data_IF_795321222964
#
_entry.id   IF_795321222964
#
_cell.length_a   1.000
_cell.length_b   1.000
_cell.length_c   1.000
_cell.angle_alpha   90.00
_cell.angle_beta   90.00
_cell.angle_gamma   90.00
#
_symmetry.space_group_name_H-M   'P 1'
#
loop_
_entity.id
_entity.type
_entity.pdbx_description
1 polymer ?
#
# COMPACT_ATOMS: atom_id res chain seq x y z
N UNK A 1 -34.89 -60.10 34.24
CA UNK A 1 -33.50 -60.01 34.09
C UNK A 1 -33.35 -58.75 33.09
N UNK A 2 -33.18 -57.57 32.80
CA UNK A 2 -33.09 -56.55 32.37
C UNK A 2 -31.58 -56.57 32.18
N UNK A 3 -31.23 -56.33 30.78
CA UNK A 3 -29.87 -55.29 30.26
C UNK A 3 -30.06 -54.75 28.55
N UNK A 4 -30.50 -53.70 28.67
CA UNK A 4 -30.75 -52.92 27.87
C UNK A 4 -29.24 -51.94 28.27
N UNK A 5 -28.12 -52.43 26.49
CA UNK A 5 -26.85 -51.67 26.56
C UNK A 5 -27.82 -50.88 25.57
N UNK A 6 -26.94 -49.24 25.89
CA UNK A 6 -27.28 -48.45 25.65
C UNK A 6 -26.02 -47.63 24.58
N UNK A 7 -26.17 -48.04 23.15
CA UNK A 7 -24.83 -47.85 22.42
C UNK A 7 -25.38 -45.98 22.26
N UNK A 8 -24.36 -45.36 22.78
CA UNK A 8 -23.87 -43.61 22.78
C UNK A 8 -23.23 -43.47 21.31
N UNK A 9 -23.78 -42.97 20.05
CA UNK A 9 -23.20 -42.74 19.03
C UNK A 9 -22.88 -41.17 19.49
N UNK A 10 -21.53 -40.82 19.39
CA UNK A 10 -20.64 -39.71 20.13
C UNK A 10 -20.77 -39.20 17.90
N UNK A 11 -21.72 -38.02 17.66
CA UNK A 11 -21.27 -37.61 16.46
C UNK A 11 -20.35 -36.44 16.82
N UNK A 12 -19.37 -37.01 16.13
CA UNK A 12 -17.96 -36.38 15.97
C UNK A 12 -18.29 -35.25 14.84
N UNK A 13 -19.24 -34.03 15.22
CA UNK A 13 -19.12 -32.85 14.28
C UNK A 13 -18.04 -32.17 13.73
N UNK A 14 -17.33 -32.18 12.82
CA UNK A 14 -16.32 -31.58 12.27
C UNK A 14 -16.91 -30.25 12.01
N UNK A 15 -16.64 -29.54 12.88
CA UNK A 15 -17.15 -28.09 12.67
C UNK A 15 -16.15 -27.38 12.02
N UNK A 16 -16.16 -27.04 10.81
CA UNK A 16 -15.54 -26.44 9.73
C UNK A 16 -15.52 -24.81 10.46
N UNK A 17 -14.69 -24.54 11.15
CA UNK A 17 -14.68 -23.19 11.67
C UNK A 17 -14.50 -22.30 10.00
N UNK A 18 -15.42 -21.66 9.26
CA UNK A 18 -15.12 -20.78 8.61
C UNK A 18 -14.91 -19.97 9.21
N UNK A 19 -13.75 -19.30 9.96
CA UNK A 19 -13.11 -18.00 9.76
C UNK A 19 -13.49 -16.58 8.38
N UNK A 20 -13.91 -16.01 9.96
CA UNK A 20 -14.88 -15.20 9.28
C UNK A 20 -13.81 -14.16 8.67
N UNK A 21 -14.01 -13.79 7.29
CA UNK A 21 -12.90 -12.87 6.97
C UNK A 21 -12.49 -11.67 6.99
N UNK A 22 -11.06 -11.82 7.80
CA UNK A 22 -10.36 -10.31 8.28
C UNK A 22 -10.93 -9.28 7.51
N UNK A 23 -10.88 -8.72 7.87
CA UNK A 23 -11.48 -7.30 7.61
C UNK A 23 -12.05 -7.16 6.14
N UNK A 24 -13.15 -7.80 5.91
CA UNK A 24 -14.27 -7.34 4.72
C UNK A 24 -13.61 -7.04 3.47
N UNK A 25 -12.69 -7.83 3.00
CA UNK A 25 -12.12 -7.82 1.41
C UNK A 25 -10.95 -6.09 1.86
N UNK A 26 -10.94 -6.09 0.33
CA UNK A 26 -9.50 -5.00 -0.43
C UNK A 26 -10.52 -4.11 0.06
N UNK A 27 -11.91 -3.52 -0.96
CA UNK A 27 -12.94 -2.62 -0.94
C UNK A 27 -13.13 -2.26 0.50
N UNK A 28 -13.39 -3.43 1.35
CA UNK A 28 -14.00 -2.54 2.71
C UNK A 28 -12.88 -1.81 3.56
N UNK A 29 -11.48 -2.48 3.31
CA UNK A 29 -10.44 -2.22 3.85
C UNK A 29 -10.03 -0.45 3.46
N UNK A 30 -9.74 -0.04 2.45
CA UNK A 30 -9.54 0.98 1.81
C UNK A 30 -10.92 1.85 1.80
N UNK A 31 -12.04 1.66 2.01
CA UNK A 31 -13.46 2.66 2.56
C UNK A 31 -12.75 3.07 3.76
N UNK A 32 -12.66 1.71 4.81
CA UNK A 32 -12.10 2.42 6.32
C UNK A 32 -11.40 3.38 6.61
N UNK A 33 -10.25 3.02 5.65
CA UNK A 33 -9.01 4.36 5.68
C UNK A 33 -9.20 5.17 4.91
N UNK A 34 -9.89 5.25 4.33
CA UNK A 34 -10.26 6.72 3.33
C UNK A 34 -11.08 7.30 4.00
N UNK A 35 -11.98 6.96 5.18
CA UNK A 35 -13.13 7.17 5.91
C UNK A 35 -12.44 8.14 7.36
N UNK A 36 -11.47 7.35 7.37
CA UNK A 36 -10.26 7.74 8.99
C UNK A 36 -9.32 8.50 8.78
N UNK A 37 -8.58 8.58 7.22
CA UNK A 37 -7.88 9.10 6.59
C UNK A 37 -7.87 10.79 6.82
N UNK A 38 -6.96 11.41 7.16
CA UNK A 38 -7.04 13.37 7.40
C UNK A 38 -5.73 13.19 6.15
N UNK A 39 -5.92 13.96 5.22
CA UNK A 39 -5.04 14.13 4.08
C UNK A 39 -4.43 15.21 4.27
N UNK A 40 -2.96 15.72 4.25
CA UNK A 40 -2.00 16.66 4.87
C UNK A 40 -2.59 17.75 3.14
N UNK A 41 -2.42 18.91 3.71
CA UNK A 41 -2.83 19.93 2.52
C UNK A 41 -2.08 19.81 1.43
N UNK A 42 -0.59 19.89 1.05
CA UNK A 42 0.14 19.78 0.06
C UNK A 42 -0.10 18.13 -0.88
N UNK A 43 -0.91 17.60 -0.10
CA UNK A 43 -1.59 16.11 -0.74
C UNK A 43 -2.31 16.21 -2.01
N UNK A 44 -1.79 16.19 -3.32
CA UNK A 44 -2.55 16.85 -4.10
C UNK A 44 -3.19 15.70 -5.22
N UNK A 45 -3.24 13.88 -4.61
CA UNK A 45 -3.28 13.08 -5.28
C UNK A 45 -4.98 13.23 -5.29
N UNK A 46 -5.69 12.41 -6.26
CA UNK A 46 -7.22 12.75 -6.10
C UNK A 46 -8.02 12.43 -5.23
N UNK A 47 -7.56 11.07 -4.59
CA UNK A 47 -8.21 10.77 -3.79
C UNK A 47 -8.27 11.79 -2.19
N UNK A 48 -7.09 12.23 -2.25
CA UNK A 48 -6.90 13.20 -1.18
C UNK A 48 -7.78 14.60 -0.99
N UNK A 49 -7.52 14.83 -2.47
CA UNK A 49 -8.87 16.46 -2.85
C UNK A 49 -10.16 15.63 -2.98
N UNK A 50 -11.12 14.92 -2.76
CA UNK A 50 -11.95 14.32 -2.60
C UNK A 50 -12.09 13.90 -1.30
N UNK A 51 -11.21 13.49 -0.52
CA UNK A 51 -11.48 13.46 0.87
C UNK A 51 -11.77 14.70 1.94
N UNK A 52 -10.13 15.62 1.36
CA UNK A 52 -10.39 17.14 1.65
C UNK A 52 -11.80 17.80 2.29
N UNK A 53 -12.90 17.20 0.62
CA UNK A 53 -13.90 18.23 0.11
C UNK A 53 -15.20 17.25 0.89
N UNK A 54 -14.95 16.38 1.74
CA UNK A 54 -15.51 15.75 2.42
C UNK A 54 -16.62 14.80 1.56
N UNK A 55 -16.04 14.24 0.09
CA UNK A 55 -16.75 13.84 -0.57
C UNK A 55 -16.99 12.05 -0.07
N UNK A 56 -17.74 11.55 0.19
CA UNK A 56 -17.88 9.95 0.71
C UNK A 56 -17.32 9.40 -0.15
N UNK A 57 -16.49 8.08 -0.17
CA UNK A 57 -16.24 6.87 -0.42
C UNK A 57 -16.95 6.35 -1.57
N UNK A 58 -18.47 6.43 -1.48
CA UNK A 58 -19.16 5.73 -2.40
C UNK A 58 -19.85 6.99 -3.83
N UNK A 59 -19.41 7.85 -3.67
CA UNK A 59 -19.19 8.89 -4.12
C UNK A 59 -17.74 9.55 -5.07
N UNK A 60 -16.94 9.38 -4.23
CA UNK A 60 -15.55 9.29 -4.61
C UNK A 60 -14.75 8.50 -5.56
N UNK A 61 -14.90 7.06 -5.40
CA UNK A 61 -15.23 6.37 -6.40
C UNK A 61 -15.50 6.55 -7.77
N UNK A 62 -16.67 6.70 -7.95
CA UNK A 62 -17.07 6.86 -9.17
C UNK A 62 -16.56 7.90 -10.49
N UNK A 63 -15.97 8.85 -9.85
CA UNK A 63 -15.06 10.01 -10.04
C UNK A 63 -14.07 10.09 -10.69
N UNK A 64 -13.35 8.69 -10.05
CA UNK A 64 -12.13 8.38 -10.73
C UNK A 64 -12.36 7.48 -11.98
N UNK A 65 -11.25 8.00 -13.15
CA UNK A 65 -11.15 7.04 -14.54
C UNK A 65 -11.52 5.87 -14.85
N UNK A 66 -10.90 4.69 -13.59
CA UNK A 66 -10.54 3.58 -13.52
C UNK A 66 -10.80 3.20 -12.44
N UNK A 67 -11.22 2.05 -11.66
CA UNK A 67 -11.16 1.13 -11.01
C UNK A 67 -10.99 -0.70 -11.21
N UNK A 68 -9.95 -1.21 -10.50
CA UNK A 68 -9.79 -2.41 -10.11
C UNK A 68 -10.20 -2.46 -8.88
N UNK A 69 -10.87 -3.73 -8.22
CA UNK A 69 -10.69 -4.38 -6.99
C UNK A 69 -10.75 -6.10 -7.48
N UNK A 70 -9.72 -6.70 -6.97
CA UNK A 70 -8.97 -8.01 -7.18
C UNK A 70 -9.29 -8.66 -5.93
N UNK A 71 -10.62 -9.08 -5.30
CA UNK A 71 -10.86 -9.79 -4.03
C UNK A 71 -9.68 -10.83 -4.10
N UNK A 72 -9.16 -11.82 -4.87
CA UNK A 72 -9.08 -12.88 -5.02
C UNK A 72 -7.80 -12.58 -4.91
N UNK A 73 -6.91 -11.57 -5.15
CA UNK A 73 -5.35 -11.34 -4.83
C UNK A 73 -5.41 -10.19 -3.63
N UNK A 74 -6.78 -10.20 -3.13
CA UNK A 74 -6.73 -8.66 -1.94
C UNK A 74 -6.22 -7.16 -2.39
N UNK A 75 -6.18 -7.27 -4.00
CA UNK A 75 -5.64 -5.91 -4.44
C UNK A 75 -6.07 -5.24 -5.16
N UNK A 76 -6.35 -3.84 -5.00
CA UNK A 76 -7.02 -2.37 -5.50
C UNK A 76 -5.88 -1.48 -6.14
N UNK A 77 -6.96 -1.03 -7.32
CA UNK A 77 -5.94 0.10 -8.05
C UNK A 77 -6.73 1.15 -8.51
N UNK A 78 -6.94 2.28 -8.24
CA UNK A 78 -7.81 3.23 -8.65
C UNK A 78 -6.95 4.14 -9.31
N UNK A 79 -7.60 4.71 -10.74
CA UNK A 79 -6.97 5.80 -11.33
C UNK A 79 -7.89 6.70 -11.48
N UNK A 80 -7.41 7.78 -11.81
CA UNK A 80 -8.04 9.36 -12.38
C UNK A 80 -7.39 10.43 -12.24
N UNK A 81 -8.01 11.53 -12.45
CA UNK A 81 -7.56 12.82 -13.06
C UNK A 81 -8.35 14.13 -12.28
N UNK A 82 -8.05 14.86 -12.10
CA UNK A 82 -9.43 16.04 -11.45
C UNK A 82 -8.71 17.49 -11.40
N UNK A 83 -9.95 18.30 -11.67
CA UNK A 83 -9.22 19.65 -11.65
C UNK A 83 -9.29 20.33 -9.86
N UNK A 84 -7.82 21.02 -9.67
CA UNK A 84 -7.97 21.30 -8.16
C UNK A 84 -8.70 22.36 -8.13
N UNK A 85 -8.93 23.09 -6.82
CA UNK A 85 -9.47 24.36 -6.53
C UNK A 85 -8.92 25.65 -7.02
N UNK A 86 -7.31 25.22 -6.80
CA UNK A 86 -6.52 26.44 -7.93
C UNK A 86 -6.27 26.67 -9.13
N UNK A 87 -7.25 25.74 -9.82
CA UNK A 87 -7.36 25.70 -10.96
C UNK A 87 -6.07 24.61 -12.08
N UNK A 88 -5.57 23.94 -10.99
CA UNK A 88 -4.54 22.77 -11.51
C UNK A 88 -5.00 21.65 -11.78
N UNK A 89 -4.91 21.30 -13.19
CA UNK A 89 -4.96 19.44 -13.27
C UNK A 89 -4.06 18.42 -12.47
N UNK A 90 -4.69 17.57 -11.73
CA UNK A 90 -3.96 16.31 -10.52
C UNK A 90 -4.54 15.23 -11.66
N UNK A 91 -3.55 14.19 -11.87
CA UNK A 91 -3.32 12.88 -12.10
C UNK A 91 -2.54 12.26 -11.18
N UNK A 92 -3.63 10.70 -11.05
CA UNK A 92 -3.11 9.97 -10.26
C UNK A 92 -3.50 8.39 -10.06
N UNK A 93 -2.86 7.53 -10.03
CA UNK A 93 -2.78 6.05 -9.54
C UNK A 93 -2.70 5.64 -7.62
N UNK A 94 -3.56 5.04 -7.16
CA UNK A 94 -3.65 4.33 -5.74
C UNK A 94 -3.78 3.36 -6.03
N UNK A 95 -2.63 2.37 -5.38
CA UNK A 95 -2.37 1.05 -5.66
C UNK A 95 -2.61 0.80 -4.14
N UNK A 96 -2.75 -0.73 -3.75
CA UNK A 96 -3.33 -1.03 -2.39
C UNK A 96 -3.69 -2.49 -2.42
N UNK A 97 -2.85 -3.23 -1.48
CA UNK A 97 -3.13 -4.15 -0.99
C UNK A 97 -2.94 -4.77 0.52
N UNK A 98 -3.12 -6.34 0.65
CA UNK A 98 -3.75 -6.18 2.24
C UNK A 98 -2.82 -7.67 1.98
N UNK A 99 -1.88 -7.47 3.26
CA UNK A 99 -0.96 -8.44 4.26
C UNK A 99 -1.63 -9.16 4.79
N UNK A 100 -2.70 -10.42 4.90
CA UNK A 100 -2.55 -10.94 6.23
C UNK A 100 -1.60 -11.12 7.24
N UNK A 101 -2.24 -10.95 8.74
CA UNK A 101 -1.48 -11.26 10.05
C UNK A 101 -2.33 -12.64 10.48
N UNK A 102 -3.50 -12.49 10.62
CA UNK A 102 -4.22 -13.52 11.82
C UNK A 102 -5.78 -13.13 10.79
N UNK A 103 -6.40 -14.04 11.42
CA UNK A 103 -7.62 -14.13 10.74
C UNK A 103 -8.58 -12.75 11.22
N UNK A 104 -8.20 -12.06 11.94
CA UNK A 104 -8.64 -10.81 12.18
C UNK A 104 -7.80 -9.30 12.26
N UNK A 105 -6.86 -9.86 11.63
CA UNK A 105 -5.74 -8.58 11.32
C UNK A 105 -5.01 -8.79 10.06
N UNK A 106 -5.04 -7.56 9.42
CA UNK A 106 -4.41 -7.35 8.30
C UNK A 106 -3.52 -5.76 8.09
N UNK A 107 -2.14 -6.18 7.19
CA UNK A 107 -1.70 -4.58 7.23
C UNK A 107 -2.06 -4.28 6.06
N UNK A 108 -2.52 -3.06 5.91
CA UNK A 108 -3.63 -2.93 4.41
C UNK A 108 -1.75 -1.76 4.35
N UNK A 109 -1.38 -1.97 2.72
CA UNK A 109 -0.36 -0.81 2.39
C UNK A 109 -1.13 -0.35 1.24
N UNK A 110 -0.69 1.02 1.02
CA UNK A 110 -1.37 1.89 0.32
C UNK A 110 -0.46 2.90 -0.16
N UNK A 111 -0.26 2.47 -1.44
CA UNK A 111 0.62 3.76 -2.59
C UNK A 111 -0.01 4.79 -3.53
N UNK A 112 0.10 6.00 -2.91
CA UNK A 112 -0.15 6.98 -4.40
C UNK A 112 0.90 7.47 -4.91
N UNK A 113 0.24 7.27 -6.35
CA UNK A 113 1.49 8.36 -7.43
C UNK A 113 0.69 9.19 -7.58
N UNK A 114 0.76 10.80 -8.06
CA UNK A 114 0.28 11.32 -8.33
C UNK A 114 0.81 12.81 -9.09
N UNK A 115 0.68 13.16 -10.39
CA UNK A 115 1.19 14.96 -10.62
C UNK A 115 0.19 15.76 -10.52
N UNK A 116 0.82 17.11 -10.64
CA UNK A 116 0.19 18.48 -10.35
C UNK A 116 1.37 19.52 -10.34
N UNK A 117 1.51 19.97 -11.76
CA UNK A 117 2.93 20.05 -12.27
C UNK A 117 4.08 19.30 -12.01
N UNK A 118 4.46 18.81 -10.96
CA UNK A 118 5.78 17.91 -10.58
C UNK A 118 4.98 16.75 -9.96
N UNK A 119 5.66 15.63 -10.54
CA UNK A 119 4.72 14.06 -9.63
C UNK A 119 5.59 13.57 -8.40
N UNK A 120 5.11 13.50 -7.57
CA UNK A 120 4.77 13.06 -6.26
C UNK A 120 4.09 11.69 -6.41
N UNK A 121 4.91 11.16 -4.95
CA UNK A 121 4.56 9.79 -4.39
C UNK A 121 4.57 9.78 -3.06
N UNK A 122 3.90 8.78 -2.39
CA UNK A 122 4.07 8.05 -1.03
C UNK A 122 3.30 6.95 -0.78
N UNK A 123 3.57 6.27 0.25
CA UNK A 123 3.60 4.80 0.60
C UNK A 123 2.76 5.08 2.10
N UNK A 124 1.63 4.75 2.64
CA UNK A 124 0.80 4.49 3.71
C UNK A 124 0.77 3.04 4.29
N UNK A 125 1.19 2.51 5.40
CA UNK A 125 1.18 1.42 6.19
C UNK A 125 0.05 1.70 7.28
N UNK A 126 -1.12 1.17 7.41
CA UNK A 126 -2.23 1.05 8.21
C UNK A 126 -3.08 -0.40 8.62
N UNK A 127 -3.05 -0.87 10.20
CA UNK A 127 -2.60 -1.89 10.34
C UNK A 127 -4.46 -1.83 10.64
N UNK A 128 -5.10 -2.84 10.03
CA UNK A 128 -6.63 -3.26 10.15
C UNK A 128 -7.23 -4.08 11.28
N UNK A 129 -8.29 -3.97 12.24
CA UNK A 129 -8.08 -5.02 13.27
C UNK A 129 -10.20 -4.98 13.33
N UNK A 130 -10.26 -6.05 12.89
CA UNK A 130 -12.03 -6.52 13.53
C UNK A 130 -12.49 -5.73 14.71
N UNK A 131 -13.64 -5.00 14.09
CA UNK A 131 -14.41 -3.94 14.82
C UNK A 131 -13.30 -2.56 15.32
N UNK A 132 -12.63 -2.65 14.70
CA UNK A 132 -11.53 -1.00 15.51
C UNK A 132 -11.36 -0.44 14.33
N UNK A 133 -11.18 1.12 14.79
CA UNK A 133 -10.03 1.67 13.77
C UNK A 133 -9.00 1.55 13.25
N UNK A 134 -8.86 1.84 11.79
CA UNK A 134 -7.54 1.61 11.58
C UNK A 134 -6.45 2.22 11.87
N UNK A 135 -5.53 1.67 12.13
CA UNK A 135 -4.21 2.46 12.87
C UNK A 135 -2.75 2.54 12.05
N UNK A 136 -2.84 3.94 11.70
CA UNK A 136 -1.15 4.52 11.33
C UNK A 136 -0.54 3.39 11.73
N UNK A 137 0.16 2.76 10.87
CA UNK A 137 1.93 2.27 11.11
C UNK A 137 2.64 2.78 10.57
N UNK A 138 4.36 3.07 11.33
CA UNK A 138 5.93 3.91 10.74
C UNK A 138 6.30 2.30 9.52
N UNK A 139 6.32 2.91 8.93
CA UNK A 139 7.38 2.23 7.87
C UNK A 139 8.61 1.36 8.67
N UNK A 140 9.21 1.81 9.43
CA UNK A 140 10.15 1.11 10.34
C UNK A 140 9.97 0.19 11.16
N UNK A 141 8.44 0.18 11.69
CA UNK A 141 7.91 -1.01 12.10
C UNK A 141 7.43 -2.40 10.93
N UNK A 142 7.30 -2.74 10.09
CA UNK A 142 7.15 -3.39 9.30
C UNK A 142 7.72 -3.62 7.85
N UNK A 143 8.85 -2.68 7.23
CA UNK A 143 9.91 -2.89 6.73
C UNK A 143 11.19 -2.58 7.31
N UNK A 144 12.37 -3.53 6.70
CA UNK A 144 13.82 -3.53 7.05
C UNK A 144 14.11 -1.75 6.70
N UNK A 145 15.14 -1.36 7.12
CA UNK A 145 15.93 -0.45 7.73
C UNK A 145 16.72 -0.30 5.36
N UNK A 146 16.53 0.30 4.93
CA UNK A 146 16.92 0.08 3.23
C UNK A 146 17.97 1.22 3.49
N UNK A 147 19.40 0.55 3.20
CA UNK A 147 20.19 2.43 3.12
C UNK A 147 20.18 2.65 1.38
N UNK A 148 20.45 3.89 1.58
CA UNK A 148 20.75 4.01 -0.17
C UNK A 148 21.42 3.48 -0.90
N UNK A 149 22.61 3.06 -0.47
CA UNK A 149 23.43 2.06 -1.32
C UNK A 149 22.25 0.95 -2.11
N UNK A 150 21.38 0.49 -1.49
CA UNK A 150 20.44 -0.52 -1.99
C UNK A 150 19.84 -0.36 -3.05
N UNK A 151 19.29 0.93 -3.04
CA UNK A 151 19.21 1.39 -4.89
C UNK A 151 19.89 1.72 -5.84
N UNK A 152 21.40 1.97 -5.16
CA UNK A 152 22.05 2.53 -5.96
C UNK A 152 23.14 1.31 -7.43
N UNK A 153 23.70 1.75 -8.10
CA UNK A 153 24.39 0.61 -9.16
C UNK A 153 25.56 0.04 -8.11
N UNK A 154 26.03 -1.24 -8.03
CA UNK A 154 27.01 -1.53 -7.47
C UNK A 154 28.21 -0.67 -8.09
N UNK A 155 28.54 -0.24 -8.62
CA UNK A 155 29.57 0.73 -9.47
C UNK A 155 29.68 2.03 -8.74
N UNK A 156 28.01 2.34 -7.97
CA UNK A 156 28.56 3.02 -6.88
C UNK A 156 27.46 4.56 -7.66
N UNK A 157 27.20 5.79 -6.77
CA UNK A 157 26.32 6.78 -7.02
C UNK A 157 27.05 7.57 -8.30
N UNK A 158 26.28 7.89 -9.32
CA UNK A 158 26.63 9.10 -9.70
C UNK A 158 26.71 10.73 -9.84
N UNK A 159 27.87 11.55 -9.54
CA UNK A 159 28.09 12.55 -8.82
C UNK A 159 26.55 13.60 -8.45
N UNK A 160 25.52 13.50 -9.50
CA UNK A 160 25.03 13.99 -8.92
C UNK A 160 23.57 13.93 -8.46
N UNK A 161 23.80 12.28 -7.57
CA UNK A 161 23.07 11.75 -6.65
C UNK A 161 23.98 11.46 -5.43
N UNK A 162 25.20 11.73 -5.04
CA UNK A 162 26.52 11.78 -3.77
C UNK A 162 25.85 12.63 -3.22
N UNK A 163 25.57 12.29 -1.74
CA UNK A 163 25.09 12.88 -0.42
C UNK A 163 23.68 13.27 -0.83
N UNK A 164 22.82 12.52 -1.53
CA UNK A 164 21.41 13.24 -1.85
C UNK A 164 20.82 12.05 -0.79
N UNK A 165 19.53 12.77 -0.25
CA UNK A 165 18.86 11.59 0.68
C UNK A 165 17.60 11.48 0.01
N UNK A 166 17.95 10.13 -0.49
CA UNK A 166 16.78 9.17 -0.99
C UNK A 166 15.28 9.41 -0.45
N UNK A 167 14.45 9.80 -0.28
CA UNK A 167 12.91 9.39 -0.44
C UNK A 167 12.66 7.79 -0.88
N UNK A 168 11.84 6.89 -0.14
CA UNK A 168 11.31 5.44 -0.86
C UNK A 168 9.75 5.77 -0.86
N UNK A 169 9.65 4.92 -1.71
CA UNK A 169 7.81 4.69 -1.83
C UNK A 169 7.89 2.64 -1.64
N UNK A 170 7.28 2.62 -1.95
CA UNK A 170 6.17 0.96 -1.44
C UNK A 170 5.55 0.61 -2.52
N UNK A 171 5.89 -0.04 -3.47
CA UNK A 171 4.35 -0.47 -4.24
C UNK A 171 4.25 -2.15 -4.39
N UNK A 172 2.79 -1.97 -3.70
CA UNK A 172 2.51 -3.63 -3.80
C UNK A 172 1.89 -3.96 -5.20
N UNK A 173 2.94 -5.15 -4.92
CA UNK A 173 2.22 -6.61 -5.76
C UNK A 173 0.69 -6.50 -5.80
N UNK A 174 0.13 -7.05 -6.98
CA UNK A 174 -1.02 -7.54 -7.09
C UNK A 174 -0.82 -8.69 -7.11
N UNK A 175 -0.38 -9.66 -7.70
CA UNK A 175 -0.15 -11.45 -7.94
C UNK A 175 0.28 -12.13 -6.88
N UNK A 176 1.36 -11.26 -5.46
CA UNK A 176 1.89 -12.24 -4.63
C UNK A 176 2.22 -11.24 -3.77
N UNK A 177 3.06 -11.76 -2.36
CA UNK A 177 2.92 -11.07 -0.94
C UNK A 177 4.20 -10.24 -1.16
N UNK A 178 4.42 -9.78 -2.17
CA UNK A 178 5.74 -9.05 -2.50
C UNK A 178 5.31 -7.42 -2.41
N UNK A 179 6.39 -6.50 -1.87
CA UNK A 179 6.38 -5.10 -1.81
C UNK A 179 7.21 -4.93 -2.66
N UNK A 180 7.51 -3.66 -3.63
CA UNK A 180 8.53 -2.68 -4.55
C UNK A 180 8.79 -2.08 -3.78
N UNK A 181 10.14 -1.95 -2.49
CA UNK A 181 10.40 0.00 -2.70
C UNK A 181 11.43 0.19 -3.77
N UNK A 182 10.93 1.18 -4.15
CA UNK A 182 11.58 2.26 -5.02
C UNK A 182 11.72 3.86 -4.62
N UNK A 183 13.42 4.03 -4.57
CA UNK A 183 14.00 5.13 -4.33
C UNK A 183 12.93 6.18 -5.19
N UNK A 184 12.71 7.81 -3.96
CA UNK A 184 12.33 9.15 -4.31
C UNK A 184 13.57 9.68 -4.19
N UNK A 185 13.46 10.40 -5.74
CA UNK A 185 14.70 11.05 -5.74
C UNK A 185 13.87 12.77 -5.66
N UNK A 186 14.54 13.42 -5.10
CA UNK A 186 14.34 14.65 -5.05
C UNK A 186 14.23 15.47 -6.11
N UNK A 187 13.18 16.97 -6.27
CA UNK A 187 13.84 17.59 -7.55
C UNK A 187 14.95 17.93 -7.57
N UNK A 188 15.22 18.70 -6.95
CA UNK A 188 16.35 19.47 -6.95
C UNK A 188 17.80 18.52 -7.39
N UNK A 189 17.72 17.07 -7.26
CA UNK A 189 18.71 16.44 -7.36
C UNK A 189 18.41 15.84 -8.54
N UNK A 190 17.62 15.56 -9.25
CA UNK A 190 16.43 15.08 -10.53
C UNK A 190 17.12 16.04 -11.10
N UNK A 191 16.21 17.11 -11.32
CA UNK A 191 17.19 18.47 -12.12
C UNK A 191 18.65 18.38 -12.21
N UNK A 192 19.62 18.30 -11.31
CA UNK A 192 20.79 18.33 -11.49
C UNK A 192 21.47 16.75 -12.44
N UNK A 193 20.50 15.65 -12.06
CA UNK A 193 21.14 14.41 -12.74
C UNK A 193 20.63 14.59 -14.49
N UNK A 194 19.40 15.05 -14.28
CA UNK A 194 19.04 15.98 -16.23
C UNK A 194 20.19 16.32 -16.66
N UNK A 195 20.68 17.27 -16.11
CA UNK A 195 21.21 18.64 -16.43
C UNK A 195 23.04 17.38 -17.04
N UNK A 196 22.97 16.33 -16.56
CA UNK A 196 24.19 15.88 -16.21
C UNK A 196 24.02 14.46 -17.28
N UNK A 197 22.57 14.44 -18.49
CA UNK A 197 22.37 13.01 -18.69
C UNK A 197 22.28 11.83 -17.91
N UNK A 198 22.11 12.36 -16.73
CA UNK A 198 21.76 10.77 -15.86
C UNK A 198 20.40 11.13 -16.04
N UNK A 199 19.90 9.59 -16.57
CA UNK A 199 18.43 8.91 -16.13
C UNK A 199 18.25 8.44 -14.77
N UNK A 200 18.08 9.19 -13.82
CA UNK A 200 17.71 8.16 -12.85
C UNK A 200 16.55 6.71 -12.57
N UNK A 201 15.91 7.09 -13.50
CA UNK A 201 15.07 6.06 -13.20
C UNK A 201 15.89 4.90 -14.01
N UNK A 202 16.70 4.79 -15.06
CA UNK A 202 17.42 3.08 -15.67
C UNK A 202 18.83 3.35 -14.34
N UNK A 203 19.02 4.68 -13.43
CA UNK A 203 20.38 4.21 -12.39
C UNK A 203 19.66 3.22 -11.30
N UNK A 204 18.81 3.83 -11.07
CA UNK A 204 18.17 3.62 -9.47
C UNK A 204 17.22 2.13 -9.52
N UNK A 205 17.95 0.91 -8.77
CA UNK A 205 17.19 -0.09 -8.77
C UNK A 205 15.85 -0.49 -7.60
N UNK A 206 14.81 -1.12 -8.29
CA UNK A 206 13.66 -1.55 -6.90
C UNK A 206 15.08 -2.65 -6.27
N UNK A 207 14.65 -2.32 -4.81
CA UNK A 207 14.13 -3.51 -3.80
C UNK A 207 13.02 -4.13 -3.48
N UNK A 208 13.04 -5.41 -3.93
CA UNK A 208 12.05 -6.52 -3.72
C UNK A 208 11.76 -6.79 -2.30
N UNK A 209 10.82 -6.99 -1.73
CA UNK A 209 10.71 -7.02 -0.53
C UNK A 209 9.61 -8.39 -0.19
N UNK A 210 9.43 -9.03 0.74
CA UNK A 210 8.31 -10.40 0.92
C UNK A 210 7.95 -10.07 2.01
N UNK A 211 6.46 -10.16 2.56
CA UNK A 211 5.52 -10.31 3.40
C UNK A 211 6.19 -11.59 4.08
N UNK A 212 6.29 -11.32 5.70
CA UNK A 212 6.63 -12.84 6.39
C UNK A 212 5.16 -12.89 7.48
N UNK A 213 4.28 -13.43 7.50
CA UNK A 213 3.23 -13.52 7.94
C UNK A 213 3.53 -13.86 9.15
N UNK A 214 4.11 -14.57 9.87
CA UNK A 214 4.62 -15.65 11.25
C UNK A 214 5.36 -13.86 12.12
N UNK A 215 5.96 -13.45 10.90
CA UNK A 215 6.96 -12.06 11.81
C UNK A 215 6.42 -10.99 11.65
N UNK A 216 5.30 -10.47 11.13
CA UNK A 216 4.19 -9.58 10.79
C UNK A 216 5.21 -8.24 10.37
N UNK A 217 6.18 -8.46 8.99
CA UNK A 217 6.73 -8.01 8.65
C UNK A 217 7.56 -8.03 7.29
N UNK A 218 7.73 -7.61 6.63
CA UNK A 218 8.34 -7.26 5.44
C UNK A 218 10.31 -7.61 5.25
N UNK A 219 10.95 -8.63 4.52
CA UNK A 219 11.97 -8.84 4.42
C UNK A 219 12.69 -8.94 2.76
N UNK A 220 13.89 -8.32 2.50
CA UNK A 220 14.40 -8.21 1.44
C UNK A 220 14.51 -9.52 0.69
N UNK A 221 14.08 -9.88 -0.37
CA UNK A 221 14.67 -10.69 -1.69
C UNK A 221 15.60 -10.65 -2.21
N UNK A 222 16.34 -11.20 -1.74
CA UNK A 222 18.17 -11.45 -2.20
C UNK A 222 17.78 -11.54 -3.90
#
# INVERSE_FOLDING_TARGET
MLLLRAVTLLALGSAVVLAAPAAGGIRAALRAQYDAWSPAAWDASPLATLRRQDVPWDTAVPLLNSSLFDDEHAYAELRGGLRLPDGRDTVGVQRAALYRRNAGEALLVVNDEWCAGTCSARSRFVLLRSGKAPLPVADAQVVPALPPSAFLPKSGAPACLRGVKLGVQYVPSRFDTTLTALAVVPDGARAACTKTNVNVALTLRPVRLQWRAAQRDFRTLD
#
